data_IF_698215762869
#
_entry.id   IF_698215762869
#
_cell.length_a   1.000
_cell.length_b   1.000
_cell.length_c   1.000
_cell.angle_alpha   90.00
_cell.angle_beta   90.00
_cell.angle_gamma   90.00
#
_symmetry.space_group_name_H-M   'P 1'
#
loop_
_entity.id
_entity.type
_entity.pdbx_description
1 polymer ?
#
# COMPACT_ATOMS: atom_id res chain seq x y z
N UNK A 1 29.49 -22.04 2.64
CA UNK A 1 30.31 -21.12 1.96
C UNK A 1 29.72 -19.35 2.01
N UNK A 2 30.26 -18.59 1.97
CA UNK A 2 29.83 -17.33 1.86
C UNK A 2 30.17 -16.95 0.61
N UNK A 3 28.61 -16.85 -0.25
CA UNK A 3 28.98 -16.24 -1.57
C UNK A 3 29.47 -14.90 -1.78
N UNK A 4 30.74 -14.96 -2.20
CA UNK A 4 31.70 -13.45 -2.50
C UNK A 4 31.58 -12.67 -3.64
N UNK A 5 30.82 -13.23 -4.65
CA UNK A 5 29.42 -12.48 -5.54
C UNK A 5 28.87 -11.60 -5.66
N UNK A 6 28.20 -11.33 -4.25
CA UNK A 6 27.53 -10.64 -3.67
C UNK A 6 28.16 -9.62 -2.58
N UNK A 7 28.10 -8.22 -3.32
CA UNK A 7 28.86 -7.24 -3.54
C UNK A 7 28.58 -5.87 -2.36
N UNK A 8 28.51 -6.36 -0.67
CA UNK A 8 27.66 -5.24 0.24
C UNK A 8 28.50 -4.26 0.79
N UNK A 9 29.72 -4.27 0.11
CA UNK A 9 31.25 -3.41 1.18
C UNK A 9 31.62 -3.65 2.07
N UNK A 10 31.32 -2.44 3.53
CA UNK A 10 31.25 -2.62 4.36
C UNK A 10 29.94 -2.69 5.10
N UNK A 11 29.11 -3.22 4.26
CA UNK A 11 27.20 -3.58 4.76
C UNK A 11 26.45 -2.08 5.71
N UNK A 12 26.04 -2.97 6.65
CA UNK A 12 24.76 -1.81 7.41
C UNK A 12 25.24 -1.00 8.69
N UNK A 13 25.27 -0.30 9.07
CA UNK A 13 26.08 0.13 10.45
C UNK A 13 25.41 -0.06 11.58
N UNK A 14 24.29 -1.14 11.70
CA UNK A 14 23.10 -1.49 12.89
C UNK A 14 22.82 -2.43 11.80
N UNK A 15 21.54 -2.85 12.64
CA UNK A 15 20.73 -4.52 12.52
C UNK A 15 19.62 -4.36 11.36
N UNK A 16 19.79 -5.62 10.44
CA UNK A 16 19.01 -5.62 9.34
C UNK A 16 17.87 -6.24 9.79
N UNK A 17 16.46 -5.90 10.03
CA UNK A 17 15.07 -7.00 10.70
C UNK A 17 14.66 -7.86 9.89
N UNK A 18 14.68 -6.91 8.46
CA UNK A 18 13.88 -7.78 6.95
C UNK A 18 14.39 -7.69 5.86
N UNK A 19 14.59 -8.74 5.41
CA UNK A 19 15.02 -8.74 3.82
C UNK A 19 14.00 -9.44 2.79
N UNK A 20 13.22 -8.81 1.47
CA UNK A 20 12.90 -9.03 0.67
C UNK A 20 13.05 -9.00 -0.77
N UNK A 21 12.83 -9.95 -1.37
CA UNK A 21 13.17 -10.16 -2.94
C UNK A 21 12.18 -9.86 -3.71
N UNK A 22 12.30 -8.92 -5.05
CA UNK A 22 11.62 -7.97 -5.93
C UNK A 22 11.55 -9.52 -6.58
N UNK A 23 10.35 -9.50 -7.70
CA UNK A 23 10.71 -10.27 -8.80
C UNK A 23 11.74 -10.10 -9.95
N UNK A 24 11.84 -9.15 -9.72
CA UNK A 24 13.20 -8.53 -10.64
C UNK A 24 14.66 -9.09 -10.23
N UNK A 25 14.72 -9.66 -8.93
CA UNK A 25 15.93 -9.96 -8.31
C UNK A 25 16.57 -9.10 -7.34
N UNK A 26 15.69 -8.02 -7.61
CA UNK A 26 16.39 -7.06 -6.58
C UNK A 26 16.04 -7.13 -4.20
N UNK A 27 16.58 -6.40 -3.63
CA UNK A 27 16.38 -6.51 -2.42
C UNK A 27 16.20 -5.62 -1.89
N UNK A 28 15.36 -5.67 -0.85
CA UNK A 28 14.61 -4.53 -0.28
C UNK A 28 14.99 -4.56 1.07
N UNK A 29 15.55 -4.02 1.99
CA UNK A 29 16.31 -4.42 3.18
C UNK A 29 15.59 -3.41 4.01
N UNK A 30 15.38 -3.82 5.24
CA UNK A 30 14.82 -2.64 6.07
C UNK A 30 15.44 -3.15 7.67
N UNK A 31 15.97 -1.97 8.30
CA UNK A 31 16.17 -2.24 9.83
C UNK A 31 16.41 -0.89 10.53
N UNK A 32 17.21 -0.89 11.63
CA UNK A 32 17.62 0.29 12.70
C UNK A 32 18.53 0.91 11.94
N UNK A 33 19.17 0.65 10.56
CA UNK A 33 20.72 1.42 10.38
C UNK A 33 20.25 2.79 9.87
N UNK A 34 21.68 3.76 9.79
CA UNK A 34 21.92 5.13 9.03
C UNK A 34 22.18 5.09 8.16
N UNK A 35 23.42 4.10 7.83
CA UNK A 35 24.31 4.16 6.52
C UNK A 35 24.11 2.70 6.07
N UNK A 36 23.98 2.25 4.95
CA UNK A 36 24.56 1.22 3.94
C UNK A 36 25.78 1.48 3.41
N UNK A 37 26.89 0.90 3.31
CA UNK A 37 28.19 1.19 2.42
C UNK A 37 28.99 2.73 2.80
N UNK A 38 28.39 2.98 4.00
CA UNK A 38 29.18 4.37 3.95
C UNK A 38 27.63 5.61 3.46
N UNK A 39 26.91 5.10 2.28
CA UNK A 39 25.88 5.88 2.75
C UNK A 39 24.80 5.82 3.50
N UNK A 40 24.04 7.32 3.26
CA UNK A 40 22.83 7.45 4.13
C UNK A 40 21.59 6.90 3.56
N UNK A 41 21.35 5.67 4.51
CA UNK A 41 20.05 5.00 3.48
C UNK A 41 19.79 4.49 5.05
N UNK A 42 18.69 5.75 5.64
CA UNK A 42 17.76 5.08 6.63
C UNK A 42 16.72 4.45 6.46
N UNK A 43 16.84 3.57 7.21
CA UNK A 43 15.86 2.40 7.41
C UNK A 43 15.76 1.94 6.28
N UNK A 44 15.80 1.80 5.19
CA UNK A 44 15.41 1.02 4.45
C UNK A 44 15.96 1.46 2.97
N UNK A 45 16.83 0.31 2.33
CA UNK A 45 17.29 0.51 1.09
C UNK A 45 17.19 -0.49 0.23
N UNK A 46 17.24 -0.33 -1.45
CA UNK A 46 16.99 -1.19 -2.11
C UNK A 46 18.48 -1.72 -2.80
N UNK A 47 18.72 -3.15 -3.09
CA UNK A 47 20.23 -3.58 -3.49
C UNK A 47 19.92 -4.04 -4.89
N UNK A 48 20.51 -4.21 -5.90
CA UNK A 48 20.55 -4.72 -6.85
C UNK A 48 21.00 -6.15 -6.31
N UNK A 49 20.30 -7.25 -7.76
CA UNK A 49 21.26 -8.47 -7.81
C UNK A 49 22.39 -9.51 -6.66
N UNK A 50 23.58 -8.10 -7.60
CA UNK A 50 24.79 -8.88 -7.07
C UNK A 50 25.01 -7.81 -5.73
N UNK A 51 24.24 -7.22 -4.66
CA UNK A 51 24.20 -6.55 -3.75
C UNK A 51 24.71 -5.22 -3.61
N UNK A 52 24.71 -4.66 -5.18
CA UNK A 52 25.41 -3.28 -4.71
C UNK A 52 24.07 -2.44 -4.54
N UNK A 53 24.23 -1.40 -4.13
CA UNK A 53 23.14 -0.48 -4.45
C UNK A 53 22.53 0.04 -5.41
N UNK A 54 21.02 0.20 -5.60
CA UNK A 54 19.82 0.47 -6.53
C UNK A 54 19.68 2.17 -6.10
N UNK A 55 20.32 3.03 -7.18
CA UNK A 55 20.06 4.53 -6.73
C UNK A 55 19.08 4.75 -7.20
N UNK A 56 18.18 3.93 -7.90
CA UNK A 56 16.85 4.27 -8.48
C UNK A 56 15.74 4.14 -7.60
N UNK A 57 16.36 3.42 -6.49
CA UNK A 57 15.28 3.25 -5.01
C UNK A 57 15.23 5.15 -4.15
N UNK A 58 14.63 6.27 -4.51
CA UNK A 58 14.57 7.26 -3.67
C UNK A 58 13.84 6.86 -2.53
N UNK A 59 14.43 7.10 -1.18
CA UNK A 59 14.03 7.17 -0.19
C UNK A 59 13.95 8.73 0.05
N UNK A 60 15.06 9.50 -0.31
CA UNK A 60 14.71 11.18 -0.15
C UNK A 60 15.65 11.04 1.15
N UNK A 61 15.26 11.80 2.31
CA UNK A 61 15.94 11.62 3.62
C UNK A 61 15.69 10.56 4.63
N UNK A 62 14.95 9.47 3.81
CA UNK A 62 14.37 8.17 4.83
C UNK A 62 13.57 8.56 6.27
N UNK A 63 13.41 7.67 6.71
CA UNK A 63 12.79 7.60 8.06
C UNK A 63 13.79 8.51 8.92
N UNK A 64 12.57 9.20 9.76
CA UNK A 64 13.50 10.24 10.97
C UNK A 64 13.64 9.49 11.99
N UNK A 65 12.94 8.22 12.49
CA UNK A 65 13.00 7.58 14.03
C UNK A 65 12.62 6.60 13.60
N UNK A 66 13.02 5.35 14.40
CA UNK A 66 12.61 4.15 15.07
C UNK A 66 13.10 3.07 13.88
N UNK A 67 12.38 1.86 13.35
CA UNK A 67 12.89 0.83 12.52
C UNK A 67 11.71 0.18 11.98
N UNK A 68 12.53 -0.43 10.61
CA UNK A 68 11.54 -0.93 9.46
C UNK A 68 11.81 -2.35 10.20
N UNK A 69 10.56 -3.54 10.45
CA UNK A 69 10.74 -4.41 11.02
C UNK A 69 10.23 -5.32 9.84
N UNK A 70 9.19 -4.62 8.73
CA UNK A 70 8.56 -5.82 7.72
C UNK A 70 8.66 -5.01 6.57
N UNK A 71 8.61 -5.73 5.28
CA UNK A 71 8.19 -5.20 4.20
C UNK A 71 7.81 -5.83 3.47
N UNK A 72 6.52 -5.37 2.50
CA UNK A 72 5.62 -6.32 1.72
C UNK A 72 5.89 -5.82 0.22
N UNK A 73 6.28 -6.37 -0.73
CA UNK A 73 5.86 -6.05 -1.93
C UNK A 73 4.43 -6.46 -2.25
N UNK A 74 3.71 -5.53 -2.87
CA UNK A 74 2.34 -6.01 -3.78
C UNK A 74 2.64 -5.80 -4.52
N UNK A 75 0.86 -7.00 -5.95
CA UNK A 75 1.69 -7.52 -7.13
C UNK A 75 1.61 -6.50 -7.94
N UNK A 76 0.93 -5.03 -7.87
CA UNK A 76 0.99 -3.67 -8.71
C UNK A 76 2.59 -3.21 -8.34
N UNK A 77 3.62 -3.54 -7.60
CA UNK A 77 5.16 -3.24 -7.51
C UNK A 77 4.87 -2.24 -5.89
N UNK A 78 3.52 -1.61 -5.50
CA UNK A 78 3.72 -1.25 -4.57
C UNK A 78 4.38 -1.88 -3.07
N UNK A 79 5.02 -1.14 -2.27
CA UNK A 79 5.78 -1.74 -1.31
C UNK A 79 4.92 -1.23 0.04
N UNK A 80 4.37 -2.18 0.69
CA UNK A 80 4.19 -1.78 2.01
C UNK A 80 5.47 -2.11 3.45
N UNK A 81 5.63 -1.17 3.92
CA UNK A 81 6.52 -0.91 5.04
C UNK A 81 6.45 -0.94 6.38
N UNK A 82 6.11 -1.62 7.45
CA UNK A 82 6.03 -1.57 8.89
C UNK A 82 6.89 -1.47 9.80
N UNK A 83 6.59 -0.99 10.92
CA UNK A 83 8.01 -1.48 12.34
C UNK A 83 7.79 -0.34 13.36
N UNK A 84 8.54 -0.03 14.16
CA UNK A 84 8.33 1.53 14.87
C UNK A 84 8.10 2.57 14.77
N UNK A 85 8.42 3.11 13.49
CA UNK A 85 8.58 4.71 13.11
C UNK A 85 7.36 5.14 13.51
N UNK A 86 7.17 6.48 14.07
CA UNK A 86 6.69 7.32 14.98
C UNK A 86 7.11 8.62 14.69
N UNK A 87 7.17 8.90 13.03
CA UNK A 87 8.32 10.64 12.73
C UNK A 87 7.88 10.78 11.23
N UNK A 88 8.48 10.99 10.71
CA UNK A 88 8.81 11.79 9.45
C UNK A 88 9.51 10.75 8.28
N UNK A 89 8.43 10.17 6.75
CA UNK A 89 9.07 9.85 5.99
C UNK A 89 9.88 10.67 4.47
N UNK A 90 10.87 11.10 4.65
CA UNK A 90 11.38 12.24 3.52
C UNK A 90 10.29 13.26 4.01
N UNK A 91 10.55 13.90 5.74
CA UNK A 91 9.62 14.78 5.87
C UNK A 91 7.97 14.98 6.06
N UNK A 92 7.15 13.91 5.56
CA UNK A 92 5.55 13.71 5.11
C UNK A 92 5.44 12.54 7.07
N UNK A 93 4.73 13.05 7.63
CA UNK A 93 4.33 12.55 8.78
C UNK A 93 3.84 11.01 8.63
N UNK A 94 4.12 10.39 9.29
CA UNK A 94 4.37 8.51 9.17
C UNK A 94 4.06 7.88 10.44
N UNK A 95 3.28 6.78 10.98
CA UNK A 95 3.47 6.61 12.14
C UNK A 95 3.18 4.49 11.53
N UNK A 96 4.25 3.85 11.84
CA UNK A 96 4.04 2.46 12.31
C UNK A 96 3.53 1.61 10.66
N UNK A 97 3.24 2.10 9.35
CA UNK A 97 3.30 1.93 8.62
C UNK A 97 2.67 3.03 7.43
N UNK A 98 3.27 2.81 6.51
CA UNK A 98 3.25 3.16 5.40
C UNK A 98 3.44 2.67 3.93
N UNK A 99 2.63 2.95 2.68
CA UNK A 99 2.99 2.50 1.39
C UNK A 99 3.85 3.24 0.75
N UNK A 100 4.89 3.06 -0.32
CA UNK A 100 5.71 3.88 -1.16
C UNK A 100 5.38 3.03 -2.85
N UNK A 101 5.89 3.96 -3.52
CA UNK A 101 5.70 3.51 -4.73
C UNK A 101 6.74 2.25 -5.18
N UNK A 102 7.08 2.18 -6.24
CA UNK A 102 8.06 0.58 -6.62
C UNK A 102 9.70 1.59 -6.71
N UNK A 103 9.87 2.91 -7.02
CA UNK A 103 10.68 3.77 -7.27
C UNK A 103 10.85 4.47 -5.52
N UNK A 104 9.90 4.17 -4.85
CA UNK A 104 10.52 4.41 -2.90
C UNK A 104 9.61 6.06 -2.70
N UNK A 105 8.85 6.70 -3.31
CA UNK A 105 8.53 7.73 -3.20
C UNK A 105 6.97 7.22 -2.34
N UNK A 106 6.82 7.99 -1.52
CA UNK A 106 5.57 8.08 -0.23
C UNK A 106 4.53 8.13 -1.41
N UNK A 107 3.88 6.73 -0.95
CA UNK A 107 1.95 6.47 -1.47
C UNK A 107 1.19 7.71 -0.86
N UNK A 108 1.09 8.49 -1.39
CA UNK A 108 -0.18 9.91 0.07
C UNK A 108 -1.46 9.52 -0.22
N UNK A 109 -1.85 8.18 -1.08
CA UNK A 109 -3.34 7.97 -1.04
C UNK A 109 -3.43 6.36 -0.38
N UNK A 110 -2.56 5.96 0.81
CA UNK A 110 -2.11 5.26 1.92
C UNK A 110 -2.27 5.26 3.09
N UNK A 111 -3.52 5.12 3.84
CA UNK A 111 -3.51 5.64 5.61
C UNK A 111 -3.65 4.06 6.20
N UNK A 112 -2.84 4.13 7.31
CA UNK A 112 -3.22 2.96 8.15
C UNK A 112 -2.52 3.69 9.38
N UNK A 113 -3.27 4.25 10.39
CA UNK A 113 -2.74 4.41 11.57
C UNK A 113 -2.90 3.42 12.70
N UNK A 114 -1.42 3.06 12.85
CA UNK A 114 -1.74 2.14 14.26
C UNK A 114 -0.77 3.02 15.18
N UNK A 115 -1.78 2.31 15.98
CA UNK A 115 -1.36 2.98 17.88
C UNK A 115 0.16 2.05 18.64
N UNK A 116 0.13 1.27 17.90
CA UNK A 116 1.44 -0.02 18.37
C UNK A 116 2.35 -0.20 17.46
N UNK A 117 3.55 -1.10 17.43
CA UNK A 117 4.24 -1.96 16.56
C UNK A 117 3.57 -2.42 15.69
N UNK A 118 4.26 -2.39 14.61
CA UNK A 118 3.96 -3.22 13.23
C UNK A 118 5.31 -4.37 12.81
N UNK A 119 4.95 -5.44 13.20
CA UNK A 119 6.04 -6.68 13.42
C UNK A 119 6.10 -7.29 12.20
N UNK A 120 4.86 -7.81 11.62
CA UNK A 120 4.90 -8.54 10.36
C UNK A 120 3.75 -8.19 9.68
N UNK A 121 3.86 -8.22 8.12
CA UNK A 121 3.08 -7.97 6.96
C UNK A 121 3.04 -9.31 6.21
N UNK A 122 1.41 -10.28 6.18
CA UNK A 122 1.51 -11.09 5.27
C UNK A 122 0.53 -10.57 3.76
N UNK A 123 0.49 -11.14 2.69
CA UNK A 123 -0.36 -11.07 1.69
C UNK A 123 -1.07 -12.24 1.39
N UNK A 124 -2.68 -12.59 1.59
CA UNK A 124 -3.46 -13.70 1.50
C UNK A 124 -3.41 -13.94 0.01
N UNK A 125 -3.96 -15.26 -0.51
CA UNK A 125 -3.79 -15.64 -2.28
C UNK A 125 -4.65 -14.34 -3.08
N UNK A 126 -5.73 -14.23 -2.44
CA UNK A 126 -6.85 -12.80 -2.70
C UNK A 126 -6.17 -11.58 -2.35
N UNK A 127 -4.89 -11.40 -2.18
CA UNK A 127 -4.42 -10.21 -2.39
C UNK A 127 -5.17 -9.25 -0.85
N UNK A 128 -5.62 -9.86 0.16
CA UNK A 128 -5.89 -9.10 1.32
C UNK A 128 -4.46 -9.06 2.09
N UNK A 129 -4.51 -7.78 2.76
CA UNK A 129 -3.26 -8.02 3.76
C UNK A 129 -3.38 -7.99 5.15
N UNK A 130 -2.94 -8.97 5.64
CA UNK A 130 -3.09 -9.44 7.16
C UNK A 130 -1.47 -8.96 7.46
N UNK A 131 -1.76 -8.22 9.02
CA UNK A 131 -0.87 -7.52 9.93
C UNK A 131 -0.93 -8.15 10.90
N UNK A 132 0.38 -8.39 11.76
CA UNK A 132 0.91 -8.27 13.13
C UNK A 132 1.86 -7.27 13.74
N UNK A 133 1.49 -7.69 15.12
CA UNK A 133 2.41 -6.96 15.89
C UNK A 133 2.02 -6.11 17.62
N UNK A 134 2.15 -4.99 18.21
CA UNK A 134 2.06 -4.76 19.44
C UNK A 134 1.45 -3.33 19.28
N UNK A 135 -0.08 -3.73 18.44
CA UNK A 135 -1.01 -2.33 18.36
C UNK A 135 -2.56 -3.31 19.08
N UNK A 136 -3.61 -2.05 19.93
CA UNK A 136 -4.69 -2.47 20.00
C UNK A 136 -5.86 -1.53 19.04
N UNK A 137 -5.00 -0.51 18.06
CA UNK A 137 -6.13 -0.41 17.36
C UNK A 137 -5.61 0.10 16.41
N UNK A 138 -6.43 0.06 14.77
CA UNK A 138 -5.92 -0.02 13.30
C UNK A 138 -7.08 1.39 12.89
N UNK A 139 -6.78 2.69 12.68
CA UNK A 139 -7.20 3.50 11.84
C UNK A 139 -8.47 4.29 12.99
N UNK A 140 -8.53 4.18 14.39
CA UNK A 140 -9.48 4.18 15.05
C UNK A 140 -10.51 2.68 15.87
N UNK A 141 -10.62 1.78 14.89
CA UNK A 141 -10.92 0.29 15.23
C UNK A 141 -10.24 -0.47 15.80
N UNK A 142 -10.74 -0.96 17.21
CA UNK A 142 -10.14 -1.50 18.14
C UNK A 142 -9.74 -2.72 17.49
N UNK A 143 -9.00 -3.19 17.25
CA UNK A 143 -7.63 -4.87 16.41
C UNK A 143 -6.79 -5.10 17.70
N UNK A 144 -7.16 -5.99 18.28
CA UNK A 144 -5.50 -6.33 19.44
C UNK A 144 -4.59 -7.58 18.59
N UNK A 145 -3.85 -6.60 18.19
CA UNK A 145 -2.48 -7.34 17.75
C UNK A 145 -2.55 -7.91 16.51
N UNK A 146 -3.85 -8.34 15.46
CA UNK A 146 -3.89 -8.93 14.44
C UNK A 146 -4.77 -7.60 13.58
N UNK A 147 -4.88 -7.65 12.53
CA UNK A 147 -5.97 -7.45 11.52
C UNK A 147 -5.92 -7.53 10.02
N UNK A 148 -6.80 -8.23 9.70
CA UNK A 148 -6.65 -8.06 8.20
C UNK A 148 -6.78 -6.54 7.55
N UNK A 149 -6.25 -6.10 6.82
CA UNK A 149 -6.26 -4.68 5.75
C UNK A 149 -7.35 -5.14 4.27
N UNK A 150 -7.92 -4.12 4.56
CA UNK A 150 -8.52 -4.43 2.49
C UNK A 150 -8.06 -3.36 2.02
N UNK A 151 -6.96 -3.41 1.11
CA UNK A 151 -5.78 -2.68 0.62
C UNK A 151 -6.79 -2.69 -1.44
N UNK A 152 -7.06 -1.68 -1.62
CA UNK A 152 -7.38 -1.59 -2.86
C UNK A 152 -5.64 -1.04 -3.15
N UNK A 153 -5.52 -1.62 -4.72
CA UNK A 153 -3.75 -1.55 -5.50
C UNK A 153 -3.67 -0.27 -5.87
N UNK A 154 -4.88 0.30 -6.15
CA UNK A 154 -5.16 1.47 -7.42
C UNK A 154 -6.70 1.94 -6.91
N UNK A 155 -6.96 3.59 -7.46
CA UNK A 155 -7.83 4.04 -7.39
C UNK A 155 -8.11 4.68 -9.13
N UNK A 156 -9.23 4.35 -9.79
CA UNK A 156 -9.86 5.39 -10.25
C UNK A 156 -11.32 6.72 -10.53
N UNK A 157 -11.05 7.59 -10.82
CA UNK A 157 -12.09 8.21 -10.50
C UNK A 157 -13.26 8.73 -11.93
N UNK A 158 -14.21 9.04 -12.15
CA UNK A 158 -14.92 9.16 -12.85
C UNK A 158 -15.03 10.84 -12.68
N UNK A 159 -14.34 11.43 -13.57
CA UNK A 159 -14.53 13.06 -13.71
C UNK A 159 -14.44 13.43 -15.21
N UNK A 160 -15.30 14.60 -15.60
CA UNK A 160 -15.31 15.31 -16.93
C UNK A 160 -15.40 14.11 -17.64
N UNK A 161 -16.38 13.21 -17.71
CA UNK A 161 -16.60 11.83 -18.62
C UNK A 161 -15.39 10.59 -18.96
N UNK A 162 -14.41 11.22 -18.24
CA UNK A 162 -13.54 9.87 -18.01
C UNK A 162 -13.05 9.25 -16.73
N UNK A 163 -12.55 8.49 -16.91
CA UNK A 163 -11.81 7.64 -15.67
C UNK A 163 -10.09 7.93 -15.77
N UNK A 164 -10.06 8.48 -14.50
CA UNK A 164 -8.39 9.53 -14.81
C UNK A 164 -7.31 8.22 -14.48
N UNK A 165 -7.65 6.94 -14.21
CA UNK A 165 -6.22 6.23 -14.33
C UNK A 165 -7.08 4.20 -15.05
N UNK A 166 -7.77 4.73 -16.16
CA UNK A 166 -7.91 3.65 -16.58
C UNK A 166 -9.70 3.25 -15.88
N UNK A 167 -10.33 2.31 -16.98
CA UNK A 167 -11.42 1.59 -16.31
C UNK A 167 -11.52 0.45 -15.10
N UNK A 168 -12.76 0.72 -14.30
CA UNK A 168 -12.57 -0.13 -13.32
C UNK A 168 -12.23 -1.30 -13.13
N UNK A 169 -11.39 -2.32 -12.78
CA UNK A 169 -11.31 -3.57 -12.65
C UNK A 169 -11.57 -3.91 -10.98
N UNK A 170 -11.49 -5.08 -11.09
CA UNK A 170 -11.73 -5.78 -9.15
C UNK A 170 -10.48 -5.01 -8.38
N UNK A 171 -9.36 -4.95 -8.79
CA UNK A 171 -8.10 -4.34 -7.90
C UNK A 171 -8.43 -2.68 -7.80
N UNK A 172 -9.67 -1.88 -8.25
CA UNK A 172 -9.56 -0.32 -7.92
C UNK A 172 -10.83 -0.09 -6.96
N UNK A 173 -9.98 0.79 -6.67
CA UNK A 173 -11.45 1.60 -5.76
C UNK A 173 -11.49 2.53 -7.16
N UNK A 174 -13.45 2.57 -7.18
CA UNK A 174 -13.79 3.82 -7.78
C UNK A 174 -14.49 4.95 -6.84
N UNK A 175 -14.14 6.23 -7.44
CA UNK A 175 -14.69 7.24 -7.08
C UNK A 175 -15.59 7.94 -8.14
N UNK A 176 -16.63 8.55 -7.31
CA UNK A 176 -17.28 9.17 -8.66
C UNK A 176 -17.95 10.73 -7.79
N UNK A 177 -16.87 11.45 -9.00
CA UNK A 177 -17.10 12.78 -8.55
C UNK A 177 -18.34 13.55 -9.47
N UNK A 178 -18.66 12.84 -10.26
CA UNK A 178 -20.01 13.59 -11.31
C UNK A 178 -20.61 11.86 -11.25
N UNK A 179 -22.14 12.63 -11.74
CA UNK A 179 -23.37 11.54 -11.76
C UNK A 179 -22.72 10.50 -13.14
N UNK A 180 -23.26 9.25 -12.50
CA UNK A 180 -22.40 8.04 -13.69
C UNK A 180 -23.65 6.91 -13.59
N UNK A 181 -24.23 6.55 -15.52
CA UNK A 181 -24.72 5.38 -14.59
C UNK A 181 -23.88 3.85 -15.17
N UNK A 182 -23.41 2.54 -14.20
CA UNK A 182 -23.20 1.88 -14.69
C UNK A 182 -23.71 0.50 -15.35
N UNK A 183 -23.89 0.67 -17.22
CA UNK A 183 -24.44 -0.21 -18.02
C UNK A 183 -23.70 -1.27 -18.01
N UNK A 184 -22.58 -1.85 -17.70
CA UNK A 184 -22.07 -3.23 -17.76
C UNK A 184 -21.60 -3.37 -16.77
N UNK A 185 -21.90 -4.66 -16.59
CA UNK A 185 -20.97 -5.32 -14.96
C UNK A 185 -19.58 -4.18 -14.60
N UNK A 186 -19.45 -4.32 -13.25
CA UNK A 186 -18.15 -3.60 -13.29
C UNK A 186 -18.08 -4.07 -11.92
N UNK A 187 -16.59 -4.45 -12.19
CA UNK A 187 -16.01 -5.22 -10.58
C UNK A 187 -15.33 -4.04 -10.27
N UNK A 188 -14.79 -3.82 -8.54
CA UNK A 188 -14.05 -2.78 -8.23
C UNK A 188 -13.71 -3.50 -6.82
N UNK A 189 -12.74 -2.74 -6.36
CA UNK A 189 -11.87 -3.30 -4.82
C UNK A 189 -13.13 -2.70 -4.00
N UNK A 190 -13.60 -0.98 -4.04
CA UNK A 190 -14.28 -0.14 -3.20
C UNK A 190 -15.11 0.76 -3.91
N UNK A 191 -16.14 1.15 -3.51
CA UNK A 191 -17.01 2.33 -4.37
C UNK A 191 -17.00 3.55 -3.18
N UNK A 192 -16.81 4.89 -3.75
CA UNK A 192 -17.15 6.07 -2.78
C UNK A 192 -18.01 7.01 -3.64
N UNK A 193 -18.26 7.27 -3.71
CA UNK A 193 -19.63 8.75 -4.11
C UNK A 193 -19.56 10.04 -3.38
N UNK A 194 -18.86 10.80 -4.41
CA UNK A 194 -18.83 12.14 -3.68
C UNK A 194 -20.40 12.77 -3.19
N UNK A 195 -20.74 13.36 -2.25
CA UNK A 195 -22.03 14.19 -1.82
C UNK A 195 -22.52 14.94 -2.68
N UNK A 196 -23.70 14.91 -3.04
CA UNK A 196 -24.35 15.09 -4.17
C UNK A 196 -24.42 14.43 -5.63
N UNK A 197 -23.46 13.54 -5.55
CA UNK A 197 -23.25 12.89 -6.48
C UNK A 197 -24.22 11.86 -6.90
N UNK A 198 -24.62 11.08 -7.78
CA UNK A 198 -25.98 10.29 -7.99
C UNK A 198 -25.32 9.18 -8.68
N UNK A 199 -25.07 7.98 -8.86
CA UNK A 199 -24.66 6.44 -9.37
C UNK A 199 -25.84 5.54 -9.47
N UNK A 200 -25.83 5.37 -10.79
CA UNK A 200 -27.18 4.38 -11.14
C UNK A 200 -27.12 2.99 -11.32
N UNK A 201 -26.95 2.16 -10.74
CA UNK A 201 -26.64 0.49 -11.97
C UNK A 201 -27.65 -0.02 -12.37
N UNK A 202 -27.69 -0.17 -13.70
CA UNK A 202 -28.77 -0.53 -14.55
C UNK A 202 -29.09 -1.59 -14.77
N UNK A 203 -30.74 -1.84 -15.17
CA UNK A 203 -31.33 -3.24 -15.18
C UNK A 203 -30.47 -4.29 -15.48
N UNK A 204 -30.38 -4.98 -15.40
CA UNK A 204 -29.22 -6.28 -15.90
C UNK A 204 -28.16 -6.37 -15.81
N UNK A 205 -27.83 -5.30 -15.08
CA UNK A 205 -26.10 -5.16 -14.65
C UNK A 205 -25.36 -5.32 -13.39
N UNK A 206 -24.32 -5.40 -13.01
CA UNK A 206 -23.97 -5.85 -11.62
C UNK A 206 -22.93 -5.18 -11.59
N UNK A 207 -22.57 -4.41 -10.02
CA UNK A 207 -22.23 -3.67 -9.68
C UNK A 207 -20.88 -4.69 -8.64
N UNK A 208 -19.98 -4.79 -8.83
CA UNK A 208 -19.26 -6.31 -7.90
C UNK A 208 -18.24 -5.45 -7.42
N UNK A 209 -18.48 -5.14 -5.96
CA UNK A 209 -17.86 -4.64 -4.67
C UNK A 209 -17.09 -6.00 -4.44
N UNK A 210 -15.75 -5.63 -4.25
CA UNK A 210 -14.87 -6.96 -3.30
C UNK A 210 -14.78 -6.62 -1.78
N UNK A 211 -15.04 -5.31 -1.57
CA UNK A 211 -15.26 -4.78 -0.23
C UNK A 211 -16.41 -4.30 0.59
N UNK A 212 -16.61 -3.06 -0.19
CA UNK A 212 -17.92 -2.45 0.71
C UNK A 212 -18.04 -1.12 -0.32
N UNK A 213 -19.36 -0.06 -0.10
CA UNK A 213 -19.54 1.25 -0.32
C UNK A 213 -19.32 1.83 0.77
N UNK A 214 -18.66 2.99 -0.08
CA UNK A 214 -18.54 4.48 1.06
C UNK A 214 -18.83 5.42 0.49
N UNK A 215 -19.49 6.87 1.27
CA UNK A 215 -19.36 7.68 0.85
C UNK A 215 -20.79 8.66 1.20
N UNK A 216 -21.13 9.97 0.94
CA UNK A 216 -22.37 10.35 1.05
C UNK A 216 -23.63 10.74 0.45
N UNK A 217 -23.24 10.67 -0.70
CA UNK A 217 -23.51 10.38 -2.87
C UNK A 217 -25.05 9.39 -2.67
N UNK A 218 -25.48 9.12 -3.59
CA UNK A 218 -26.45 8.23 -3.76
C UNK A 218 -26.14 7.24 -4.85
N UNK A 219 -26.14 5.69 -4.22
CA UNK A 219 -26.32 4.62 -4.94
C UNK A 219 -28.02 4.11 -5.59
N UNK A 220 -27.92 4.01 -6.31
CA UNK A 220 -29.34 3.20 -7.16
C UNK A 220 -29.27 2.20 -7.73
N UNK A 221 -29.65 0.94 -7.47
CA UNK A 221 -29.97 -0.44 -7.88
C UNK A 221 -31.50 -0.34 -8.41
N UNK A 222 -31.43 -0.43 -9.96
CA UNK A 222 -32.55 -0.22 -10.73
C UNK A 222 -33.31 -2.07 -10.57
N UNK A 223 -34.33 -2.35 -10.59
CA UNK A 223 -35.03 -3.39 -11.06
C UNK A 223 -34.20 -4.22 -11.49
N UNK A 224 -33.52 -5.56 -11.35
CA UNK A 224 -33.13 -6.69 -12.41
C UNK A 224 -31.48 -6.30 -12.17
N UNK A 225 -31.16 -5.06 -11.69
CA UNK A 225 -29.67 -4.75 -11.17
C UNK A 225 -29.37 -5.25 -10.37
N UNK A 226 -27.70 -5.28 -9.15
CA UNK A 226 -27.25 -6.10 -8.36
C UNK A 226 -26.49 -5.32 -7.66
N UNK A 227 -25.70 -5.89 -6.68
CA UNK A 227 -24.85 -4.84 -5.36
C UNK A 227 -24.47 -6.50 -5.04
N UNK A 228 -23.02 -6.59 -5.39
CA UNK A 228 -22.56 -7.91 -4.83
C UNK A 228 -21.52 -7.86 -3.90
#
# INVERSE_FOLDING_TARGET
SVDSSFLVGTGFDAIVYNVTLQSDGKILVGGSFANFNGNARRRIVRLQPDGTLDTSFVIGTGFSNGTVRTILVQPNGKILIGGTFSGTYNGVGVKRMLRVQANGALDGSFSANLNGTLSTIAMTSDEKVVIGGAFNSVSGTTKHRIARLLLCVDQTKRVAGAWTNGAPTAGKELFFEEDYTIANTTYACNCAIASGVEVNVSAGTTLALRYQYEGAGLLVIEDGASLH
#
